data_IF_913057058901
#
_entry.id   IF_913057058901
#
_cell.length_a   1.000
_cell.length_b   1.000
_cell.length_c   1.000
_cell.angle_alpha   90.00
_cell.angle_beta   90.00
_cell.angle_gamma   90.00
#
_symmetry.space_group_name_H-M   'P 1'
#
loop_
_entity.id
_entity.type
_entity.pdbx_description
1 polymer ?
#
# COMPACT_ATOMS: atom_id res chain seq x y z
N UNK A 1 -1.82 7.13 17.91
CA UNK A 1 -2.42 7.87 16.86
C UNK A 1 -2.15 7.05 15.85
N UNK A 2 -1.14 6.49 15.53
CA UNK A 2 -1.38 6.01 14.31
C UNK A 2 -2.18 4.53 14.15
N UNK A 3 -1.83 3.86 15.46
CA UNK A 3 -2.43 2.65 15.79
C UNK A 3 -3.88 2.82 16.12
N UNK A 4 -4.35 3.94 16.53
CA UNK A 4 -6.49 4.40 16.73
C UNK A 4 -6.25 4.36 15.20
N UNK A 5 -5.65 4.59 14.17
CA UNK A 5 -6.11 4.24 12.57
C UNK A 5 -5.71 3.46 12.12
N UNK A 6 -5.41 2.64 12.33
CA UNK A 6 -4.86 0.96 12.28
C UNK A 6 -6.65 0.24 12.89
N UNK A 7 -6.53 0.40 14.28
CA UNK A 7 -7.50 -0.40 14.48
C UNK A 7 -8.85 0.18 13.94
N UNK A 8 -9.08 1.41 13.62
CA UNK A 8 -10.31 2.39 13.08
C UNK A 8 -10.43 1.09 11.82
N UNK A 9 -9.35 1.15 11.04
CA UNK A 9 -9.44 0.87 9.51
C UNK A 9 -9.71 -1.16 9.83
N UNK A 10 -9.15 -1.79 10.84
CA UNK A 10 -9.61 -2.69 11.25
C UNK A 10 -10.77 -3.52 11.20
N UNK A 11 -11.95 -2.19 12.12
CA UNK A 11 -12.96 -2.75 12.71
C UNK A 11 -14.00 -1.99 11.48
N UNK A 12 -13.93 -1.02 10.64
CA UNK A 12 -14.21 -0.83 9.23
C UNK A 12 -14.11 -1.99 8.59
N UNK A 13 -13.20 -2.77 8.08
CA UNK A 13 -13.21 -4.15 7.55
C UNK A 13 -14.24 -5.22 7.95
N UNK A 14 -13.84 -5.52 9.24
CA UNK A 14 -14.51 -6.89 9.69
C UNK A 14 -16.18 -5.58 9.54
N UNK A 15 -16.27 -4.90 9.87
CA UNK A 15 -18.15 -4.03 9.71
C UNK A 15 -18.04 -4.46 8.77
N UNK A 16 -17.95 -3.89 7.26
CA UNK A 16 -18.17 -4.09 6.21
C UNK A 16 -18.25 -5.42 5.05
N UNK A 17 -17.44 -6.01 5.33
CA UNK A 17 -17.59 -7.77 5.32
C UNK A 17 -18.63 -8.28 6.26
N UNK A 18 -18.78 -8.14 7.09
CA UNK A 18 -20.23 -8.55 7.87
C UNK A 18 -21.13 -8.11 7.42
N UNK A 19 -21.94 -6.68 6.83
CA UNK A 19 -22.53 -6.25 5.94
C UNK A 19 -22.65 -7.22 4.72
N UNK A 20 -21.37 -7.28 4.03
CA UNK A 20 -21.49 -7.99 2.62
C UNK A 20 -21.38 -9.58 2.68
N UNK A 21 -21.59 -9.78 3.91
CA UNK A 21 -21.38 -11.58 3.88
C UNK A 21 -23.05 -11.89 2.95
N UNK A 22 -23.78 -11.44 3.14
CA UNK A 22 -25.05 -11.88 2.20
C UNK A 22 -24.94 -12.21 0.73
N UNK A 23 -23.83 -11.34 -0.19
CA UNK A 23 -24.18 -12.06 -1.29
C UNK A 23 -22.76 -13.23 -1.18
N UNK A 24 -21.56 -13.05 -0.59
CA UNK A 24 -20.60 -13.51 -0.54
C UNK A 24 -20.82 -15.27 -0.74
N UNK A 25 -22.17 -15.53 0.13
CA UNK A 25 -22.29 -16.80 0.06
C UNK A 25 -22.42 -17.66 -1.25
N UNK A 26 -21.56 -18.58 -0.97
CA UNK A 26 -21.40 -19.78 -2.20
C UNK A 26 -22.19 -20.93 -1.49
N UNK A 27 -22.90 -21.74 -1.91
CA UNK A 27 -23.70 -22.53 -2.18
C UNK A 27 -23.89 -23.62 -0.63
N UNK A 28 -22.57 -23.71 0.21
CA UNK A 28 -22.13 -24.23 1.79
C UNK A 28 -21.39 -23.43 2.93
N UNK A 29 -21.37 -22.60 1.97
CA UNK A 29 -20.60 -21.17 3.10
C UNK A 29 -21.98 -20.50 3.65
N UNK A 30 -22.14 -19.99 5.40
CA UNK A 30 -22.34 -19.48 5.87
C UNK A 30 -22.50 -18.08 6.42
N UNK A 31 -22.79 -16.86 6.74
CA UNK A 31 -22.11 -15.78 6.66
C UNK A 31 -21.26 -15.64 7.88
N UNK A 32 -21.59 -16.44 8.96
CA UNK A 32 -20.32 -17.12 9.74
C UNK A 32 -19.03 -16.99 9.28
N UNK A 33 -18.83 -17.94 8.30
CA UNK A 33 -17.72 -18.34 7.76
C UNK A 33 -16.92 -17.07 7.22
N UNK A 34 -17.93 -16.48 5.91
CA UNK A 34 -17.00 -15.25 5.52
C UNK A 34 -16.33 -14.29 6.23
N UNK A 35 -17.17 -14.03 7.91
CA UNK A 35 -16.95 -12.86 8.44
C UNK A 35 -15.98 -13.70 9.48
N UNK A 36 -15.93 -14.65 9.83
CA UNK A 36 -14.51 -15.84 10.19
C UNK A 36 -13.37 -15.66 9.45
N UNK A 37 -13.47 -15.79 8.67
CA UNK A 37 -12.18 -16.14 7.35
C UNK A 37 -12.01 -14.08 7.34
N UNK A 38 -12.19 -13.38 7.34
CA UNK A 38 -12.07 -12.07 7.46
C UNK A 38 -11.23 -11.75 8.90
N UNK A 39 -12.20 -12.70 9.67
CA UNK A 39 -11.84 -12.02 10.78
C UNK A 39 -10.33 -12.80 11.72
N UNK A 40 -10.22 -14.03 10.99
CA UNK A 40 -8.78 -14.83 10.57
C UNK A 40 -7.71 -13.68 10.19
N UNK A 41 -7.94 -13.30 9.05
CA UNK A 41 -6.70 -12.41 7.99
C UNK A 41 -6.58 -11.11 8.94
N UNK A 42 -7.69 -10.76 9.57
CA UNK A 42 -7.24 -9.26 10.29
C UNK A 42 -6.56 -9.65 12.14
N UNK A 43 -6.65 -10.63 12.66
CA UNK A 43 -5.68 -11.03 13.51
C UNK A 43 -4.25 -11.71 13.13
N UNK A 44 -4.19 -12.18 11.85
CA UNK A 44 -2.95 -12.48 11.53
C UNK A 44 -2.17 -10.82 10.76
N UNK A 45 -2.65 -10.06 10.60
CA UNK A 45 -2.42 -9.03 10.15
C UNK A 45 -2.17 -7.90 11.20
N UNK A 46 -2.63 -8.09 12.51
CA UNK A 46 -2.87 -7.61 13.84
C UNK A 46 -1.43 -7.74 14.27
N UNK A 47 -1.46 -9.32 14.38
CA UNK A 47 0.25 -10.01 14.83
C UNK A 47 1.35 -10.00 13.83
N UNK A 48 1.09 -9.78 12.77
CA UNK A 48 2.25 -9.15 12.20
C UNK A 48 2.38 -7.59 12.40
N UNK A 49 1.77 -6.69 12.46
CA UNK A 49 1.58 -5.50 12.80
C UNK A 49 2.28 -5.87 14.17
N UNK A 50 2.05 -6.20 15.32
CA UNK A 50 2.62 -6.10 16.58
C UNK A 50 4.33 -6.83 16.45
N UNK A 51 4.49 -8.01 15.37
CA UNK A 51 5.89 -8.16 15.62
C UNK A 51 6.68 -7.56 14.61
N UNK A 52 6.35 -6.74 13.79
CA UNK A 52 7.00 -5.74 13.21
C UNK A 52 7.08 -4.05 14.10
N UNK A 53 6.62 -4.13 14.40
CA UNK A 53 6.36 -2.66 15.66
C UNK A 53 7.15 -3.35 16.92
N UNK A 54 7.34 -4.53 17.33
CA UNK A 54 8.57 -4.63 18.28
C UNK A 54 9.90 -5.04 17.73
N UNK A 55 10.43 -4.95 16.47
CA UNK A 55 11.49 -4.81 15.98
C UNK A 55 12.10 -3.17 16.48
N UNK A 56 13.06 -3.42 17.11
CA UNK A 56 13.83 -2.37 17.68
C UNK A 56 14.70 -1.71 16.40
N UNK A 57 15.40 -2.19 15.75
CA UNK A 57 16.36 -2.15 15.31
C UNK A 57 16.39 -1.42 13.49
N UNK A 58 16.53 -0.12 13.15
CA UNK A 58 16.41 0.21 11.76
C UNK A 58 17.11 -0.49 11.14
N UNK A 59 18.56 -1.01 11.34
CA UNK A 59 18.93 -1.93 10.42
C UNK A 59 18.34 -2.77 10.06
N UNK A 60 18.03 -3.85 10.19
CA UNK A 60 16.86 -4.93 10.17
C UNK A 60 16.05 -4.70 8.74
N UNK A 61 15.66 -3.42 8.79
CA UNK A 61 14.70 -3.20 7.68
C UNK A 61 15.42 -2.45 6.46
N UNK A 62 16.53 -1.99 6.93
CA UNK A 62 17.70 -0.92 5.60
C UNK A 62 18.18 -2.38 5.20
N UNK A 63 18.32 -3.60 5.71
CA UNK A 63 19.20 -4.57 5.34
C UNK A 63 17.63 -5.46 4.56
N UNK A 64 17.07 -5.64 5.30
CA UNK A 64 15.75 -6.47 4.15
C UNK A 64 15.38 -5.68 2.82
N UNK A 65 15.26 -4.31 3.01
CA UNK A 65 15.17 -3.59 1.76
C UNK A 65 16.02 -3.53 0.83
N UNK A 66 17.45 -3.42 0.90
CA UNK A 66 18.42 -3.86 0.11
C UNK A 66 17.79 -4.86 -0.87
N UNK A 67 17.24 -6.08 -0.37
CA UNK A 67 16.67 -7.21 -1.52
C UNK A 67 15.55 -6.56 -2.21
N UNK A 68 14.63 -5.61 -1.48
CA UNK A 68 13.66 -5.54 -2.42
C UNK A 68 13.00 -5.34 -3.94
N UNK A 69 14.80 -5.19 -4.40
CA UNK A 69 14.62 -5.17 -5.97
C UNK A 69 14.66 -6.35 -6.37
N UNK A 70 15.48 -7.17 -6.04
CA UNK A 70 15.77 -8.32 -6.37
C UNK A 70 14.21 -9.34 -6.03
N UNK A 71 13.91 -9.01 -4.92
CA UNK A 71 12.46 -9.77 -4.75
C UNK A 71 11.90 -9.09 -5.26
N UNK A 72 11.67 -7.98 -6.01
CA UNK A 72 10.32 -7.67 -6.93
C UNK A 72 10.58 -8.08 -8.50
N UNK A 73 11.90 -8.19 -8.52
CA UNK A 73 12.21 -8.26 -10.34
C UNK A 73 12.17 -9.79 -10.36
N UNK A 74 12.05 -10.80 -9.38
CA UNK A 74 12.26 -12.04 -9.45
C UNK A 74 10.86 -12.53 -9.23
N UNK A 75 9.86 -11.70 -8.76
CA UNK A 75 8.52 -12.11 -8.62
C UNK A 75 7.59 -11.73 -9.80
N UNK A 76 8.33 -10.38 -10.17
CA UNK A 76 7.53 -10.09 -11.57
C UNK A 76 8.21 -11.12 -13.09
N UNK A 77 9.56 -11.58 -12.64
CA UNK A 77 9.95 -12.64 -13.71
C UNK A 77 9.38 -13.93 -14.00
N UNK A 78 9.20 -14.35 -12.76
CA UNK A 78 7.80 -15.64 -12.15
C UNK A 78 6.79 -15.48 -13.09
N UNK A 79 6.05 -14.19 -13.00
CA UNK A 79 4.57 -14.41 -13.61
C UNK A 79 4.48 -13.19 -14.76
N UNK A 80 5.59 -12.76 -15.51
CA UNK A 80 5.75 -12.58 -16.79
C UNK A 80 5.99 -14.21 -17.90
N UNK A 81 7.00 -15.22 -17.54
CA UNK A 81 7.55 -15.88 -17.65
C UNK A 81 6.29 -17.05 -17.41
N UNK A 82 5.28 -16.89 -17.10
CA UNK A 82 3.94 -17.70 -17.10
C UNK A 82 4.26 -19.07 -16.21
N UNK A 83 5.49 -18.81 -15.26
CA UNK A 83 5.67 -20.24 -14.89
C UNK A 83 4.52 -21.09 -14.30
N UNK A 84 4.39 -22.61 -14.72
CA UNK A 84 3.66 -23.36 -13.83
C UNK A 84 4.20 -24.53 -13.92
N UNK A 85 5.00 -24.71 -12.51
CA UNK A 85 5.95 -25.78 -11.79
C UNK A 85 4.57 -26.40 -10.44
N UNK A 86 4.60 -27.39 -10.27
CA UNK A 86 4.13 -28.26 -8.92
C UNK A 86 3.92 -27.02 -8.18
N UNK A 87 4.96 -26.37 -7.64
CA UNK A 87 5.10 -25.30 -6.46
C UNK A 87 4.97 -23.92 -6.55
N UNK A 88 4.54 -23.50 -7.67
CA UNK A 88 4.83 -21.95 -8.50
C UNK A 88 3.94 -21.99 -9.05
N UNK A 89 2.20 -21.54 -9.80
CA UNK A 89 1.93 -21.29 -11.09
C UNK A 89 1.52 -20.01 -11.20
N UNK A 90 1.76 -19.51 -11.82
CA UNK A 90 0.85 -18.05 -12.33
C UNK A 90 -0.64 -18.51 -12.66
N UNK A 91 -1.18 -17.53 -12.10
CA UNK A 91 -2.75 -17.84 -12.17
C UNK A 91 -3.30 -16.59 -13.52
N UNK A 92 -4.14 -16.80 -14.54
CA UNK A 92 -4.43 -15.58 -15.43
C UNK A 92 -5.45 -15.07 -14.65
N UNK A 93 -5.73 -14.17 -14.33
CA UNK A 93 -7.66 -13.54 -13.83
C UNK A 93 -7.78 -12.20 -14.63
N UNK A 94 -8.88 -12.88 -15.59
CA UNK A 94 -9.37 -12.01 -16.74
C UNK A 94 -8.24 -11.48 -17.59
N UNK A 95 -7.68 -12.46 -17.92
CA UNK A 95 -6.51 -12.35 -19.42
C UNK A 95 -5.45 -11.61 -18.91
N UNK A 96 -5.25 -11.48 -17.67
CA UNK A 96 -3.38 -11.25 -16.85
C UNK A 96 -3.35 -11.68 -15.94
N UNK A 97 -2.35 -12.05 -16.31
CA UNK A 97 -1.31 -12.45 -15.15
C UNK A 97 -0.83 -11.99 -14.21
N UNK A 98 -1.66 -11.72 -12.61
CA UNK A 98 -1.23 -11.00 -11.75
C UNK A 98 -1.46 -11.78 -9.93
N UNK A 99 -1.61 -12.67 -10.19
CA UNK A 99 -0.81 -13.71 -8.82
C UNK A 99 -0.57 -14.93 -9.28
N UNK A 100 0.60 -15.27 -7.73
CA UNK A 100 1.50 -16.57 -7.59
C UNK A 100 0.88 -17.11 -6.81
N UNK A 101 1.05 -18.21 -7.27
CA UNK A 101 -0.26 -19.21 -6.50
C UNK A 101 1.33 -20.16 -5.68
N UNK A 102 1.09 -20.61 -4.46
CA UNK A 102 2.43 -21.05 -4.10
C UNK A 102 1.68 -22.29 -3.21
N UNK A 103 1.87 -23.97 -2.93
CA UNK A 103 1.85 -24.17 -2.41
C UNK A 103 -0.19 -24.27 -1.84
N UNK A 104 -0.45 -23.90 -3.06
CA UNK A 104 -2.45 -23.60 -2.56
C UNK A 104 -2.80 -21.95 -2.60
N UNK A 105 -1.94 -21.06 -1.79
CA UNK A 105 -1.71 -20.02 -0.96
C UNK A 105 -1.50 -19.01 -2.74
N UNK A 106 -2.73 -17.69 -2.72
CA UNK A 106 -2.91 -17.19 -3.70
C UNK A 106 -1.94 -15.62 -3.01
N UNK A 107 -1.31 -15.16 -4.33
CA UNK A 107 -0.43 -14.22 -3.74
C UNK A 107 -0.58 -13.38 -4.85
N UNK A 108 -0.82 -11.83 -4.82
CA UNK A 108 -0.93 -10.84 -5.83
C UNK A 108 0.78 -10.00 -5.75
N UNK A 109 1.07 -10.43 -6.60
CA UNK A 109 2.59 -10.23 -7.18
C UNK A 109 2.51 -8.21 -6.61
N UNK A 110 1.47 -7.97 -7.30
CA UNK A 110 2.20 -6.27 -7.25
C UNK A 110 2.11 -5.21 -6.00
N UNK A 111 1.06 -6.14 -4.87
CA UNK A 111 0.77 -5.58 -3.70
C UNK A 111 2.08 -6.04 -3.29
N UNK A 112 2.48 -6.63 -3.15
CA UNK A 112 4.52 -6.84 -2.21
C UNK A 112 5.45 -6.01 -3.31
N UNK A 113 5.15 -6.15 -4.52
CA UNK A 113 6.25 -5.11 -5.39
C UNK A 113 6.30 -3.92 -4.48
N UNK A 114 4.71 -2.83 -4.74
CA UNK A 114 4.60 -1.76 -3.86
C UNK A 114 5.72 -1.21 -2.59
N UNK A 115 5.02 -2.24 -1.61
CA UNK A 115 5.92 -2.03 -0.63
C UNK A 115 7.66 -2.16 -0.80
N UNK A 116 7.64 -3.72 -1.44
CA UNK A 116 9.05 -3.66 -1.31
C UNK A 116 10.08 -2.87 -2.45
N UNK A 117 9.37 -1.79 -3.21
CA UNK A 117 9.95 -1.50 -3.94
C UNK A 117 10.16 0.42 -3.87
N UNK A 118 9.05 1.41 -2.65
CA UNK A 118 9.30 1.60 -1.61
C UNK A 118 10.64 2.25 -0.69
N UNK A 119 10.42 0.93 0.06
CA UNK A 119 11.76 0.54 1.06
C UNK A 119 12.78 0.23 0.07
N UNK A 120 12.81 -0.38 -1.15
CA UNK A 120 14.46 -0.55 -1.52
C UNK A 120 14.44 1.55 -2.27
N UNK A 121 14.07 1.87 -2.73
CA UNK A 121 14.11 3.35 -2.98
C UNK A 121 14.67 3.83 -1.57
N UNK A 122 13.96 3.77 -0.47
CA UNK A 122 14.49 4.62 0.50
C UNK A 122 15.65 3.99 1.18
N UNK A 123 16.09 3.07 1.02
CA UNK A 123 17.50 2.41 1.27
C UNK A 123 18.29 2.68 0.12
N UNK A 124 18.28 2.83 -1.23
CA UNK A 124 19.19 3.33 -2.66
C UNK A 124 19.24 4.70 -1.76
N UNK A 125 18.04 5.74 -1.28
CA UNK A 125 18.82 7.32 -1.59
C UNK A 125 19.47 7.14 -0.39
N UNK A 126 19.09 6.21 0.98
CA UNK A 126 20.12 6.82 1.90
C UNK A 126 21.53 6.20 2.03
N UNK A 127 22.07 4.99 1.43
CA UNK A 127 23.32 4.33 0.87
C UNK A 127 24.12 5.46 -0.09
N UNK A 128 23.03 6.59 -0.97
CA UNK A 128 23.87 7.27 -1.53
C UNK A 128 24.42 8.71 -1.00
N UNK A 129 23.53 9.10 0.01
CA UNK A 129 23.32 10.41 0.52
C UNK A 129 24.15 10.02 1.33
N UNK A 130 24.62 9.23 1.99
CA UNK A 130 25.96 8.29 3.03
C UNK A 130 27.14 7.62 2.55
N UNK A 131 27.17 8.34 0.74
CA UNK A 131 28.40 7.58 0.18
C UNK A 131 28.82 6.48 0.36
N UNK A 132 27.83 4.76 0.92
CA UNK A 132 28.46 3.75 0.88
C UNK A 132 29.19 3.37 -0.39
N UNK A 133 29.87 2.96 0.07
CA UNK A 133 30.61 1.81 -0.86
C UNK A 133 29.02 1.06 -1.54
N UNK A 134 28.50 1.13 -2.53
CA UNK A 134 27.56 0.31 -3.04
C UNK A 134 28.31 -0.88 -4.08
N UNK A 135 29.23 -1.09 -4.46
CA UNK A 135 29.74 -2.05 -5.15
C UNK A 135 31.69 -2.12 -4.51
N UNK A 136 31.88 -2.76 -4.73
CA UNK A 136 33.36 -3.47 -4.25
C UNK A 136 34.39 -3.38 -4.72
N UNK A 137 35.20 -2.38 -4.96
CA UNK A 137 36.44 -2.27 -5.51
C UNK A 137 35.92 -1.32 -6.42
N UNK A 138 35.08 -0.43 -7.01
CA UNK A 138 34.86 0.99 -8.09
C UNK A 138 33.93 1.55 -6.82
N UNK A 139 34.69 3.30 -7.11
CA UNK A 139 34.23 4.38 -7.07
C UNK A 139 33.64 4.85 -8.37
N UNK A 140 32.36 4.60 -7.71
CA UNK A 140 31.49 5.58 -8.88
C UNK A 140 31.17 6.91 -8.64
N UNK A 141 30.99 7.85 -9.82
CA UNK A 141 30.53 9.44 -9.36
C UNK A 141 28.91 9.58 -8.48
N UNK A 142 28.31 10.35 -8.03
CA UNK A 142 27.29 10.54 -7.48
C UNK A 142 26.33 9.96 -8.66
N UNK A 143 26.38 10.14 -9.83
CA UNK A 143 25.47 10.87 -11.32
C UNK A 143 25.49 9.09 -11.99
N UNK A 144 26.30 8.54 -11.55
CA UNK A 144 26.25 7.25 -11.57
C UNK A 144 25.74 6.15 -10.44
N UNK A 145 25.54 6.57 -9.71
CA UNK A 145 25.15 5.85 -8.57
C UNK A 145 23.72 6.20 -8.87
N UNK A 146 23.17 7.11 -8.96
CA UNK A 146 21.77 7.82 -9.17
C UNK A 146 21.16 6.56 -10.57
N UNK A 147 21.72 6.82 -11.40
CA UNK A 147 21.41 5.89 -12.53
C UNK A 147 21.20 4.46 -11.98
N UNK A 148 22.41 3.99 -11.86
CA UNK A 148 22.14 2.32 -11.39
C UNK A 148 21.65 1.98 -10.51
N UNK A 149 21.08 2.29 -9.44
CA UNK A 149 20.63 2.16 -8.10
C UNK A 149 18.84 3.06 -7.95
N UNK A 150 18.73 4.29 -8.54
CA UNK A 150 17.34 4.43 -8.62
C UNK A 150 16.55 4.65 -9.89
N UNK A 151 17.38 4.99 -11.01
CA UNK A 151 16.78 5.55 -12.18
C UNK A 151 16.42 3.74 -13.00
N UNK A 152 17.57 3.20 -13.23
CA UNK A 152 17.31 1.88 -14.03
C UNK A 152 16.09 0.62 -13.17
N UNK A 153 16.76 0.91 -12.08
CA UNK A 153 15.50 -0.09 -11.32
C UNK A 153 13.81 0.55 -11.25
N UNK A 154 14.03 1.71 -11.47
CA UNK A 154 12.31 2.46 -11.80
C UNK A 154 12.26 1.88 -13.04
N UNK A 155 12.58 2.02 -14.01
CA UNK A 155 12.75 2.03 -15.51
C UNK A 155 12.47 0.21 -15.40
N UNK A 156 13.11 -0.68 -15.07
CA UNK A 156 12.81 -1.96 -15.29
C UNK A 156 11.98 -2.83 -14.82
N UNK A 157 11.51 -2.16 -13.55
CA UNK A 157 10.41 -2.31 -12.71
C UNK A 157 8.93 -2.02 -13.01
N UNK A 158 8.83 -0.49 -13.86
CA UNK A 158 8.11 -0.10 -14.38
C UNK A 158 7.32 -0.60 -15.81
N UNK A 159 8.63 -0.65 -16.54
CA UNK A 159 7.96 -1.63 -17.40
C UNK A 159 7.62 -2.99 -17.91
N UNK A 160 8.30 -4.01 -16.53
CA UNK A 160 7.72 -5.41 -16.21
C UNK A 160 6.46 -5.26 -15.37
N UNK A 161 5.95 -4.51 -14.93
CA UNK A 161 4.31 -3.84 -14.51
C UNK A 161 3.33 -3.96 -15.08
N UNK A 162 3.52 -3.55 -16.92
CA UNK A 162 3.07 -3.51 -17.82
C UNK A 162 2.30 -4.09 -18.23
N UNK A 163 2.94 -5.57 -18.60
CA UNK A 163 1.74 -7.06 -18.74
C UNK A 163 0.95 -6.82 -18.56
N UNK A 164 1.13 -7.30 -17.12
CA UNK A 164 0.32 -7.42 -16.19
C UNK A 164 -0.77 -6.71 -15.79
N UNK A 165 -0.58 -5.25 -15.45
CA UNK A 165 -2.00 -4.01 -15.25
C UNK A 165 -0.90 -2.63 -15.57
N UNK A 166 -2.05 -1.91 -16.15
CA UNK A 166 -1.40 -0.73 -16.71
C UNK A 166 -1.77 0.22 -15.31
N UNK A 167 -2.56 -0.07 -14.69
CA UNK A 167 -2.98 1.11 -13.60
C UNK A 167 -1.94 0.89 -12.73
N UNK A 168 -1.50 -0.60 -12.12
CA UNK A 168 -0.79 -0.60 -11.21
C UNK A 168 0.75 -0.18 -11.62
N UNK A 169 1.06 -0.36 -12.85
CA UNK A 169 2.23 0.44 -13.55
C UNK A 169 2.24 1.23 -13.04
N UNK A 170 0.92 2.37 -13.45
CA UNK A 170 1.13 3.92 -13.28
C UNK A 170 0.91 4.44 -11.84
N UNK A 171 0.16 3.38 -11.14
CA UNK A 171 0.04 3.93 -9.54
C UNK A 171 1.53 3.66 -8.89
N UNK A 172 2.38 2.76 -8.83
CA UNK A 172 3.14 1.71 -8.45
C UNK A 172 4.29 3.15 -9.27
N UNK A 173 4.44 3.43 -10.40
CA UNK A 173 5.52 4.05 -11.16
C UNK A 173 5.56 5.57 -10.23
N UNK A 174 4.16 6.16 -10.49
CA UNK A 174 3.73 7.26 -9.32
C UNK A 174 4.19 7.73 -8.36
N UNK A 175 3.99 6.56 -7.61
CA UNK A 175 4.77 6.36 -6.56
C UNK A 175 6.21 6.23 -6.15
N UNK A 176 6.91 5.62 -6.99
CA UNK A 176 7.87 5.44 -6.82
C UNK A 176 8.62 6.60 -7.36
N UNK A 177 8.57 7.43 -8.39
CA UNK A 177 8.70 8.75 -9.05
C UNK A 177 8.66 9.75 -7.91
N UNK A 178 7.71 9.63 -6.94
CA UNK A 178 7.20 10.88 -6.02
C UNK A 178 8.65 10.34 -4.54
N UNK A 179 8.68 9.41 -4.25
CA UNK A 179 9.83 8.56 -3.33
C UNK A 179 10.95 8.98 -3.84
N UNK A 180 11.40 8.97 -5.24
CA UNK A 180 13.13 8.94 -5.70
C UNK A 180 12.62 11.13 -5.66
N UNK A 181 12.01 11.80 -5.80
CA UNK A 181 11.72 13.13 -5.94
C UNK A 181 11.98 14.06 -4.27
N UNK A 182 11.11 13.01 -3.42
CA UNK A 182 11.69 13.56 -2.15
C UNK A 182 12.89 13.32 -1.53
N UNK A 183 13.50 12.33 -1.86
CA UNK A 183 14.77 11.84 -1.77
C UNK A 183 16.19 12.81 -2.31
N UNK A 184 15.56 13.61 -2.84
CA UNK A 184 16.27 14.81 -3.14
C UNK A 184 16.71 14.77 -4.66
N UNK A 185 15.85 14.31 -5.67
CA UNK A 185 16.18 13.68 -7.07
C UNK A 185 16.39 15.54 -7.71
N UNK A 186 17.37 15.81 -8.46
CA UNK A 186 17.37 17.01 -9.50
C UNK A 186 16.13 17.16 -10.21
N UNK A 187 15.31 18.17 -10.21
CA UNK A 187 14.37 18.12 -11.36
C UNK A 187 14.20 17.97 -12.77
N UNK A 188 15.79 18.29 -13.35
CA UNK A 188 16.68 18.31 -14.77
C UNK A 188 16.21 16.38 -14.74
N UNK A 189 16.94 15.64 -13.79
CA UNK A 189 16.74 13.93 -13.48
C UNK A 189 15.66 14.00 -13.84
N UNK A 190 14.46 14.35 -12.69
CA UNK A 190 13.59 13.83 -12.83
C UNK A 190 12.10 14.12 -14.15
N UNK A 191 12.59 15.60 -14.77
CA UNK A 191 11.53 15.35 -15.94
C UNK A 191 12.25 14.21 -17.32
N UNK A 192 13.92 13.95 -17.36
CA UNK A 192 14.40 13.22 -18.07
C UNK A 192 13.66 11.63 -17.79
N UNK A 193 13.74 11.34 -16.20
CA UNK A 193 13.13 10.07 -15.92
C UNK A 193 11.73 9.87 -16.31
N UNK A 194 10.79 11.02 -16.28
CA UNK A 194 9.44 11.13 -16.86
C UNK A 194 9.06 10.96 -18.21
N UNK A 195 10.54 11.39 -18.79
CA UNK A 195 10.02 11.81 -20.31
C UNK A 195 10.52 10.03 -20.82
N UNK A 196 11.22 8.95 -20.09
CA UNK A 196 12.05 8.32 -20.44
C UNK A 196 10.47 6.85 -20.16
N UNK A 197 9.81 7.44 -18.72
CA UNK A 197 8.66 6.62 -18.80
C UNK A 197 7.39 6.49 -19.50
N UNK A 198 7.63 8.05 -20.23
CA UNK A 198 6.51 8.03 -21.32
C UNK A 198 7.02 7.38 -22.46
N UNK A 199 8.22 7.64 -23.06
CA UNK A 199 8.52 7.19 -23.63
C UNK A 199 8.70 5.21 -23.53
N UNK A 200 8.91 4.37 -22.65
CA UNK A 200 8.53 3.41 -22.72
C UNK A 200 7.45 3.05 -22.50
N UNK A 201 6.27 3.38 -22.17
CA UNK A 201 4.54 3.58 -22.80
C UNK A 201 4.42 3.55 -23.84
N UNK A 202 4.92 4.62 -24.61
CA UNK A 202 4.51 4.82 -26.07
C UNK A 202 5.13 3.62 -27.30
N UNK A 203 6.34 3.12 -26.38
CA UNK A 203 6.94 1.45 -26.99
C UNK A 203 5.98 0.61 -26.79
N UNK A 204 6.00 0.37 -25.84
CA UNK A 204 4.91 -0.86 -25.73
C UNK A 204 3.67 -0.57 -25.93
N UNK A 205 2.59 0.79 -26.20
CA UNK A 205 1.87 1.21 -27.69
C UNK A 205 2.59 0.81 -29.03
N UNK A 206 3.16 1.12 -29.49
CA UNK A 206 4.04 0.48 -30.88
C UNK A 206 4.14 -0.99 -30.60
N UNK A 207 4.48 -1.86 -29.94
CA UNK A 207 4.39 -3.11 -29.70
C UNK A 207 2.89 -4.10 -30.01
N UNK A 208 1.96 -3.39 -28.97
CA UNK A 208 0.52 -3.45 -28.87
C UNK A 208 -0.08 -3.42 -30.75
N UNK A 209 0.10 -2.25 -31.17
CA UNK A 209 -0.22 -2.14 -32.58
C UNK A 209 0.18 -3.21 -33.81
N UNK A 210 1.34 -3.45 -33.29
CA UNK A 210 2.67 -4.40 -34.57
C UNK A 210 2.05 -5.63 -34.39
N UNK A 211 1.98 -6.06 -33.18
CA UNK A 211 1.55 -7.59 -33.06
C UNK A 211 0.15 -7.75 -32.81
N UNK A 212 -1.32 -6.82 -33.58
CA UNK A 212 -2.01 -6.58 -33.71
C UNK A 212 -3.01 -7.29 -32.49
N UNK A 213 -2.49 -6.69 -31.18
CA UNK A 213 -2.80 -6.87 -29.76
C UNK A 213 -2.69 -8.31 -29.40
N UNK A 214 -1.61 -9.06 -30.21
CA UNK A 214 -1.61 -10.43 -29.35
C UNK A 214 -0.70 -10.04 -27.97
N UNK A 215 0.17 -9.22 -28.55
CA UNK A 215 1.32 -8.71 -27.15
C UNK A 215 0.71 -7.77 -26.52
N UNK A 216 1.05 -7.89 -25.31
CA UNK A 216 0.58 -6.36 -24.41
C UNK A 216 -1.09 -5.93 -24.58
N UNK A 217 -2.03 -6.93 -24.50
CA UNK A 217 -3.26 -6.97 -24.90
C UNK A 217 -3.89 -5.87 -23.94
N UNK A 218 -3.47 -5.84 -22.32
CA UNK A 218 -3.51 -4.88 -21.71
C UNK A 218 -3.72 -3.09 -21.43
N UNK A 219 -2.28 -2.89 -23.17
CA UNK A 219 -2.67 -1.24 -23.77
C UNK A 219 -4.23 -0.97 -24.05
N UNK A 220 -4.65 -2.34 -25.03
CA UNK A 220 -5.94 -1.83 -25.41
C UNK A 220 -7.01 -1.66 -24.49
N UNK A 221 -7.05 -2.73 -23.55
CA UNK A 221 -8.29 -2.78 -22.88
C UNK A 221 -7.90 -1.09 -21.32
N UNK A 222 -6.84 -0.64 -21.51
CA UNK A 222 -6.27 0.68 -20.49
C UNK A 222 -6.94 1.57 -21.66
N UNK A 223 -6.87 1.68 -22.97
CA UNK A 223 -7.37 2.35 -23.61
C UNK A 223 -8.51 2.69 -24.04
N UNK A 224 -9.40 1.23 -24.44
CA UNK A 224 -10.88 1.29 -24.26
C UNK A 224 -11.49 2.11 -23.06
N UNK A 225 -10.83 2.03 -21.59
CA UNK A 225 -11.34 2.46 -20.19
C UNK A 225 -11.56 3.41 -20.55
N UNK A 226 -10.57 4.50 -20.98
CA UNK A 226 -10.02 5.81 -20.87
C UNK A 226 -10.94 6.60 -22.28
N UNK A 227 -11.01 5.63 -23.26
CA UNK A 227 -11.48 6.67 -24.45
C UNK A 227 -12.57 6.38 -24.73
N UNK A 228 -13.32 5.06 -24.48
CA UNK A 228 -14.66 4.43 -24.96
C UNK A 228 -15.34 4.06 -24.00
N UNK A 229 -15.18 5.08 -22.74
CA UNK A 229 -16.03 4.81 -21.61
C UNK A 229 -17.55 5.33 -21.92
N UNK A 230 -17.38 6.81 -22.40
CA UNK A 230 -18.68 7.63 -23.20
C UNK A 230 -19.49 7.00 -23.94
N UNK A 231 -18.89 6.00 -24.94
CA UNK A 231 -19.19 5.10 -25.75
C UNK A 231 -19.76 4.22 -25.42
N UNK A 232 -19.86 3.35 -24.38
CA UNK A 232 -20.52 2.49 -24.14
C UNK A 232 -21.95 2.68 -22.98
N UNK A 233 -21.43 4.01 -23.03
CA UNK A 233 -22.96 4.39 -22.15
C UNK A 233 -24.06 4.70 -23.29
N UNK A 234 -23.41 5.39 -24.52
CA UNK A 234 -23.98 5.71 -26.01
C UNK A 234 -24.97 4.68 -26.01
N UNK A 235 -23.90 3.74 -26.30
CA UNK A 235 -24.08 2.01 -26.89
C UNK A 235 -25.43 1.07 -25.95
N UNK A 236 -25.22 1.37 -24.77
CA UNK A 236 -26.13 0.84 -23.85
C UNK A 236 -27.92 1.46 -24.31
N UNK A 237 -27.39 2.91 -24.42
CA UNK A 237 -28.93 3.74 -24.17
C UNK A 237 -29.53 3.73 -25.66
N UNK A 238 -28.61 3.30 -26.70
CA UNK A 238 -28.84 3.03 -28.12
C UNK A 238 -29.41 1.81 -28.75
N UNK A 239 -29.36 1.20 -28.16
CA UNK A 239 -29.11 -0.64 -28.71
C UNK A 239 -30.32 -1.16 -27.84
N UNK A 240 -31.41 -1.82 -28.82
CA UNK A 240 -32.27 -2.37 -28.55
C UNK A 240 -32.01 -3.46 -27.51
N UNK A 241 -32.61 -3.40 -26.69
CA UNK A 241 -32.70 -4.35 -25.29
C UNK A 241 -32.22 -5.19 -25.55
N UNK A 242 -31.85 -6.28 -25.20
CA UNK A 242 -31.30 -8.13 -25.23
C UNK A 242 -30.40 -7.89 -26.54
N UNK A 243 -30.26 -7.00 -27.28
CA UNK A 243 -29.04 -6.89 -28.41
C UNK A 243 -27.68 -7.56 -27.49
N UNK A 244 -26.69 -7.84 -28.51
CA UNK A 244 -25.78 -8.28 -28.32
C UNK A 244 -24.80 -7.05 -27.35
N UNK A 245 -25.36 -6.42 -28.60
CA UNK A 245 -24.40 -4.78 -28.04
C UNK A 245 -24.96 -4.36 -26.99
N UNK A 246 -26.16 -4.10 -26.43
CA UNK A 246 -26.57 -3.71 -25.45
C UNK A 246 -26.29 -4.99 -23.90
N UNK A 247 -25.73 -5.85 -24.50
CA UNK A 247 -25.48 -6.91 -23.02
C UNK A 247 -24.13 -6.82 -23.06
N UNK A 248 -23.19 -6.50 -24.14
CA UNK A 248 -21.66 -6.16 -24.02
C UNK A 248 -21.41 -4.47 -23.15
N UNK A 249 -22.53 -3.34 -23.75
CA UNK A 249 -22.53 -2.60 -23.22
C UNK A 249 -22.84 -2.51 -21.71
N UNK A 250 -23.25 -3.03 -21.48
CA UNK A 250 -24.25 -3.55 -19.89
C UNK A 250 -23.42 -3.50 -18.98
N UNK A 251 -22.46 -4.86 -19.25
CA UNK A 251 -21.88 -5.40 -18.58
C UNK A 251 -20.46 -4.54 -18.35
N UNK A 252 -19.70 -3.99 -19.49
CA UNK A 252 -18.54 -2.64 -19.12
C UNK A 252 -19.25 -1.48 -18.25
N UNK A 253 -20.47 -1.06 -18.30
CA UNK A 253 -20.91 0.22 -17.77
C UNK A 253 -21.61 -0.39 -16.19
N UNK A 254 -21.98 -1.73 -15.88
CA UNK A 254 -22.43 -1.69 -14.87
C UNK A 254 -21.88 -1.75 -13.41
N UNK A 255 -20.78 -1.79 -13.21
CA UNK A 255 -20.15 -1.52 -12.30
C UNK A 255 -19.89 -0.37 -11.75
N UNK A 256 -19.42 0.77 -12.83
CA UNK A 256 -19.20 2.18 -12.60
C UNK A 256 -20.87 2.86 -12.05
N UNK A 257 -21.75 2.54 -13.56
CA UNK A 257 -23.35 2.66 -12.84
C UNK A 257 -23.73 2.23 -11.53
N UNK A 258 -23.60 1.03 -11.29
CA UNK A 258 -23.85 0.76 -9.98
C UNK A 258 -23.45 1.71 -8.52
N UNK A 259 -22.43 1.89 -9.13
CA UNK A 259 -21.60 2.80 -7.66
C UNK A 259 -22.05 3.97 -7.56
N UNK A 260 -22.06 4.86 -8.67
CA UNK A 260 -22.98 5.75 -8.72
C UNK A 260 -24.21 5.90 -8.25
N UNK A 261 -25.17 4.56 -8.38
CA UNK A 261 -26.37 4.71 -7.74
C UNK A 261 -26.27 4.16 -6.56
N UNK A 262 -25.26 4.18 -5.81
CA UNK A 262 -25.00 2.87 -4.55
C UNK A 262 -24.91 4.93 -3.36
N UNK A 263 -23.60 5.63 -4.30
CA UNK A 263 -23.41 6.78 -3.72
C UNK A 263 -24.94 7.78 -3.66
N UNK A 264 -25.47 7.95 -4.57
CA UNK A 264 -26.78 8.46 -4.97
C UNK A 264 -27.38 8.25 -3.90
N UNK A 265 -27.70 6.81 -3.62
CA UNK A 265 -29.13 6.34 -2.64
C UNK A 265 -28.26 6.19 -1.51
N UNK A 266 -26.98 6.42 -0.79
CA UNK A 266 -26.74 6.45 0.29
C UNK A 266 -27.07 7.56 0.96
N UNK A 267 -27.41 8.74 0.19
CA UNK A 267 -27.37 10.21 1.03
C UNK A 267 -26.06 10.65 1.89
N UNK A 268 -27.10 11.47 2.80
CA UNK A 268 -25.71 11.92 3.99
C UNK A 268 -25.90 10.91 5.04
N UNK A 269 -26.95 10.15 5.55
CA UNK A 269 -26.59 9.01 6.77
C UNK A 269 -26.91 7.30 6.14
N UNK A 270 -27.19 7.34 4.81
CA UNK A 270 -27.15 5.98 4.65
C UNK A 270 -28.37 5.29 4.60
N UNK A 271 -28.34 3.88 3.76
CA UNK A 271 -29.57 3.00 3.83
C UNK A 271 -29.88 2.06 5.63
N UNK A 272 -28.75 2.13 6.04
CA UNK A 272 -28.84 1.41 7.06
C UNK A 272 -27.33 0.23 7.06
N UNK A 273 -26.53 -0.59 8.12
CA UNK A 273 -25.92 -1.54 7.88
C UNK A 273 -26.63 -2.64 7.18
N UNK A 274 -25.73 -3.57 6.37
CA UNK A 274 -26.79 -4.44 5.63
C UNK A 274 -28.15 -3.91 4.27
N UNK A 275 -28.34 -3.30 4.55
CA UNK A 275 -29.52 -2.28 3.99
C UNK A 275 -28.63 -1.64 1.91
N UNK A 276 -27.60 -2.47 1.48
CA UNK A 276 -26.83 -1.97 0.58
C UNK A 276 -28.19 -3.17 -0.32
N UNK A 277 -28.65 -2.56 -1.73
CA UNK A 277 -29.15 -3.14 -2.59
C UNK A 277 -28.30 -3.02 -4.15
N UNK A 278 -27.23 -2.51 -4.07
CA UNK A 278 -26.39 -2.48 -5.49
C UNK A 278 -24.96 -3.84 -5.15
N UNK A 279 -25.16 -4.14 -3.84
CA UNK A 279 -23.90 -5.11 -3.42
C UNK A 279 -24.40 -6.15 -4.42
N UNK A 280 -25.96 -6.17 -4.82
CA UNK A 280 -26.19 -7.92 -5.51
C UNK A 280 -26.16 -7.70 -7.18
N UNK A 281 -25.99 -6.65 -7.36
CA UNK A 281 -25.72 -6.16 -8.82
C UNK A 281 -24.16 -5.95 -9.37
N UNK A 282 -23.37 -5.40 -8.79
CA UNK A 282 -21.80 -5.77 -9.19
C UNK A 282 -21.27 -6.58 -8.36
N UNK A 283 -20.41 -7.65 -9.43
CA UNK A 283 -19.68 -7.95 -9.01
C UNK A 283 -18.15 -7.82 -7.88
N UNK A 284 -16.96 -8.08 -8.07
CA UNK A 284 -16.32 -7.70 -6.78
C UNK A 284 -16.42 -6.74 -6.05
N UNK A 285 -17.68 -5.95 -5.81
CA UNK A 285 -18.34 -5.08 -4.98
C UNK A 285 -17.16 -4.53 -3.62
N UNK A 286 -16.90 -5.95 -3.18
CA UNK A 286 -16.12 -5.97 -1.80
C UNK A 286 -14.51 -5.64 -2.22
N UNK A 287 -14.37 -5.41 -2.95
CA UNK A 287 -12.90 -5.18 -3.47
C UNK A 287 -12.83 -3.75 -4.35
N UNK A 288 -13.67 -4.23 -5.31
CA UNK A 288 -12.76 -2.87 -6.28
C UNK A 288 -14.21 -1.25 -6.41
N UNK A 289 -15.12 -1.50 -5.30
CA UNK A 289 -16.04 -0.84 -4.85
C UNK A 289 -16.43 -0.40 -3.53
N UNK A 290 -15.69 -1.15 -2.89
CA UNK A 290 -16.17 -1.16 -1.21
C UNK A 290 -16.52 0.55 -0.60
N UNK A 291 -15.92 1.49 -1.28
CA UNK A 291 -16.07 2.79 -1.15
C UNK A 291 -17.30 3.17 -1.03
N UNK A 292 -18.10 2.85 -2.63
CA UNK A 292 -19.29 3.73 -2.88
C UNK A 292 -20.31 2.82 -1.98
N UNK A 293 -20.16 1.22 -1.63
CA UNK A 293 -20.70 0.59 -0.69
C UNK A 293 -20.95 1.28 0.50
N UNK A 294 -19.40 1.29 1.11
CA UNK A 294 -19.97 2.51 2.25
C UNK A 294 -20.60 3.24 2.49
N UNK A 295 -20.43 4.32 1.36
CA UNK A 295 -21.72 5.36 1.37
C UNK A 295 -22.56 4.89 1.23
N UNK A 296 -23.32 3.67 0.56
CA UNK A 296 -24.69 3.67 0.34
C UNK A 296 -25.38 3.01 1.72
N UNK A 297 -24.39 1.96 2.45
CA UNK A 297 -24.63 1.83 3.77
C UNK A 297 -25.13 2.74 4.82
N UNK A 298 -23.79 3.58 4.96
CA UNK A 298 -23.32 4.77 6.21
C UNK A 298 -23.57 6.03 5.38
N UNK A 299 -24.06 6.03 4.00
CA UNK A 299 -24.02 7.73 4.03
C UNK A 299 -22.34 8.14 3.41
N UNK A 300 -22.80 9.33 3.32
CA UNK A 300 -21.62 10.61 3.19
C UNK A 300 -20.91 10.43 4.09
N UNK A 301 -21.46 10.67 5.58
CA UNK A 301 -20.67 10.62 6.79
C UNK A 301 -19.64 9.49 6.89
N UNK A 302 -19.98 8.18 6.63
CA UNK A 302 -19.55 7.15 6.52
C UNK A 302 -17.97 7.01 5.45
N UNK A 303 -18.58 7.34 4.33
CA UNK A 303 -17.85 8.25 3.21
C UNK A 303 -16.27 9.11 3.85
N UNK A 304 -16.79 9.91 4.76
CA UNK A 304 -16.16 10.85 4.87
C UNK A 304 -15.28 10.60 6.34
N UNK A 305 -15.33 10.24 7.33
CA UNK A 305 -14.88 9.22 8.14
C UNK A 305 -13.60 7.96 7.49
N UNK A 306 -13.95 7.21 6.87
CA UNK A 306 -12.72 6.44 5.95
C UNK A 306 -11.94 7.79 5.61
N UNK A 307 -12.30 8.72 4.64
CA UNK A 307 -11.42 9.69 4.09
C UNK A 307 -10.97 10.46 5.48
N UNK A 308 -11.00 10.90 6.33
CA UNK A 308 -10.29 11.55 7.32
C UNK A 308 -9.49 10.45 7.89
N UNK A 309 -9.74 9.34 8.03
CA UNK A 309 -8.35 8.33 8.37
C UNK A 309 -7.50 8.36 7.77
N UNK A 310 -7.52 8.46 6.16
CA UNK A 310 -6.28 8.17 5.33
C UNK A 310 -5.29 9.64 5.80
N UNK A 311 -6.69 10.58 5.33
CA UNK A 311 -6.15 11.96 5.68
C UNK A 311 -5.01 12.54 7.02
N UNK A 312 -5.55 11.15 8.07
CA UNK A 312 -4.96 11.74 9.49
C UNK A 312 -3.38 11.11 9.33
N UNK A 313 -3.92 9.43 8.47
CA UNK A 313 -2.31 8.78 8.45
C UNK A 313 -1.66 9.57 7.81
N UNK A 314 -1.32 10.40 6.27
CA UNK A 314 -0.87 11.45 5.85
C UNK A 314 -0.01 12.51 7.04
N UNK A 315 -1.16 12.93 7.46
CA UNK A 315 -0.64 14.11 8.37
C UNK A 315 0.75 13.31 9.68
N UNK A 316 -0.06 12.30 10.31
CA UNK A 316 0.91 11.97 11.31
C UNK A 316 2.39 11.10 10.75
N UNK A 317 1.97 10.66 9.57
CA UNK A 317 3.37 10.19 8.76
C UNK A 317 4.18 11.57 8.35
N UNK A 318 3.71 12.64 8.52
CA UNK A 318 4.38 13.51 8.48
C UNK A 318 4.91 14.20 9.22
N UNK A 319 4.43 14.32 10.61
CA UNK A 319 5.16 14.46 12.20
C UNK A 319 6.55 13.30 12.38
N UNK A 320 5.68 12.08 11.78
CA UNK A 320 6.91 11.32 12.28
C UNK A 320 8.19 11.54 11.16
N UNK A 321 8.02 11.84 10.18
CA UNK A 321 9.05 12.02 9.60
C UNK A 321 9.85 13.65 9.86
N UNK A 322 9.11 14.38 10.14
CA UNK A 322 10.29 15.84 10.93
C UNK A 322 10.93 14.85 12.28
N UNK A 323 10.40 14.01 12.68
CA UNK A 323 10.80 13.89 14.22
C UNK A 323 11.73 12.32 14.13
N UNK A 324 12.32 12.17 13.01
CA UNK A 324 12.57 10.85 12.51
C UNK A 324 14.90 11.41 12.70
N UNK A 325 14.58 12.32 13.08
CA UNK A 325 16.36 13.01 13.31
C UNK A 325 16.81 12.90 11.97
N UNK A 326 18.13 12.67 11.90
CA UNK A 326 19.09 12.59 10.47
C UNK A 326 18.74 10.88 10.18
N UNK A 327 17.86 10.11 10.41
CA UNK A 327 17.66 9.28 9.32
C UNK A 327 16.93 9.15 8.56
N UNK A 328 17.57 9.06 6.81
CA UNK A 328 17.05 9.58 5.91
C UNK A 328 16.77 8.19 5.13
N UNK A 329 17.21 6.91 5.86
CA UNK A 329 16.27 6.13 5.05
C UNK A 329 14.95 5.51 6.30
N UNK A 330 14.36 6.28 7.17
CA UNK A 330 13.40 5.95 8.35
C UNK A 330 12.53 7.67 7.39
N UNK A 331 12.65 8.40 7.28
CA UNK A 331 12.25 9.18 7.11
C UNK A 331 11.90 8.84 5.34
N UNK A 332 12.85 8.43 4.52
CA UNK A 332 12.21 7.98 3.22
C UNK A 332 11.03 6.87 3.12
N UNK A 333 10.93 6.23 3.65
CA UNK A 333 10.54 4.81 4.39
C UNK A 333 9.03 5.55 4.36
N UNK A 334 8.98 6.21 5.84
CA UNK A 334 7.55 6.29 6.07
C UNK A 334 6.84 7.21 5.36
N UNK A 335 7.60 8.77 4.64
CA UNK A 335 6.55 9.41 3.65
C UNK A 335 6.40 8.31 2.30
N UNK A 336 7.19 7.03 1.82
CA UNK A 336 6.86 6.78 0.82
C UNK A 336 5.82 5.74 1.22
N UNK A 337 5.79 5.26 2.41
CA UNK A 337 4.85 4.09 2.67
C UNK A 337 3.18 5.01 2.95
N UNK A 338 3.91 5.88 3.66
CA UNK A 338 2.26 6.56 3.70
C UNK A 338 1.45 7.52 2.44
N UNK A 339 2.08 7.87 1.46
CA UNK A 339 1.81 8.16 0.25
C UNK A 339 1.23 6.73 -0.25
N UNK A 340 2.10 5.65 -0.62
CA UNK A 340 1.35 4.90 -0.99
C UNK A 340 -0.34 4.02 -0.40
N UNK A 341 -0.17 4.11 0.79
CA UNK A 341 -1.28 3.73 1.40
C UNK A 341 -2.35 5.05 1.31
N UNK A 342 -2.03 6.45 1.29
CA UNK A 342 -2.92 7.22 1.51
C UNK A 342 -3.33 7.37 -0.61
N UNK A 343 -2.28 7.30 -0.99
CA UNK A 343 -2.31 7.51 -2.43
C UNK A 343 -3.54 6.38 -3.27
N UNK A 344 -3.07 5.42 -2.98
CA UNK A 344 -3.93 3.58 -2.97
C UNK A 344 -5.68 4.33 -2.60
N UNK A 345 -5.98 4.48 -1.51
CA UNK A 345 -7.63 4.65 -1.18
C UNK A 345 -8.23 6.14 -1.80
N UNK A 346 -7.23 7.25 -2.20
CA UNK A 346 -7.77 7.81 -2.87
C UNK A 346 -8.16 7.63 -4.44
N UNK A 347 -7.04 6.68 -4.77
CA UNK A 347 -7.55 6.43 -6.54
C UNK A 347 -8.60 5.83 -6.35
N UNK A 348 -9.00 4.56 -5.06
CA UNK A 348 -9.86 3.83 -4.87
C UNK A 348 -11.13 4.44 -4.65
N UNK A 349 -11.48 6.01 -4.28
CA UNK A 349 -12.21 6.61 -3.96
C UNK A 349 -12.93 7.32 -5.36
N UNK A 350 -11.79 8.06 -5.96
CA UNK A 350 -12.04 8.32 -7.20
C UNK A 350 -12.43 7.84 -8.11
N UNK A 351 -12.02 6.65 -8.43
CA UNK A 351 -12.48 5.45 -9.41
C UNK A 351 -14.34 4.79 -9.22
N UNK A 352 -14.12 4.82 -7.82
CA UNK A 352 -15.50 4.36 -6.94
C UNK A 352 -16.72 5.95 -7.22
N UNK A 353 -15.87 7.27 -7.39
CA UNK A 353 -17.06 8.78 -7.37
C UNK A 353 -17.15 9.15 -9.13
N UNK A 354 -16.58 7.71 -9.93
CA UNK A 354 -16.42 8.16 -11.28
C UNK A 354 -15.61 8.99 -12.23
N UNK A 355 -14.89 9.42 -11.00
CA UNK A 355 -14.01 10.44 -11.37
C UNK A 355 -12.95 9.91 -12.75
N UNK A 356 -12.06 8.72 -12.47
CA UNK A 356 -11.77 8.26 -13.38
C UNK A 356 -11.30 6.93 -13.92
N UNK A 357 -10.51 6.47 -14.70
CA UNK A 357 -11.16 4.77 -15.50
C UNK A 357 -10.83 3.45 -14.37
N UNK A 358 -11.60 2.78 -14.38
CA UNK A 358 -11.37 1.80 -13.52
C UNK A 358 -10.02 0.94 -13.59
N UNK A 359 -9.40 1.35 -12.02
CA UNK A 359 -8.54 0.51 -11.66
C UNK A 359 -8.07 -0.73 -11.23
N UNK A 360 -8.87 -1.10 -10.45
CA UNK A 360 -9.33 -2.50 -9.77
C UNK A 360 -7.96 -2.10 -8.22
N UNK A 361 -7.54 -1.58 -8.06
CA UNK A 361 -7.10 -0.86 -6.34
C UNK A 361 -7.79 -1.11 -5.38
N UNK A 362 -7.65 -1.70 -4.46
CA UNK A 362 -8.21 -2.45 -3.72
C UNK A 362 -7.77 -1.01 -2.66
N UNK A 363 -9.04 -0.74 -1.50
CA UNK A 363 -9.35 0.28 -0.48
C UNK A 363 -8.19 -0.29 0.72
N UNK A 364 -7.26 0.15 0.95
CA UNK A 364 -6.71 -0.30 1.98
C UNK A 364 -6.82 -0.96 3.36
N UNK A 365 -6.31 -2.19 4.20
CA UNK A 365 -7.23 -2.76 5.12
C UNK A 365 -8.58 -2.84 5.05
N UNK A 366 -9.16 -2.31 4.30
CA UNK A 366 -10.92 -2.38 3.91
C UNK A 366 -11.09 -3.43 3.35
N UNK A 367 -11.06 -3.14 1.78
CA UNK A 367 -11.16 -3.97 0.62
C UNK A 367 -10.79 -5.75 1.06
N UNK A 368 -11.49 -6.72 1.11
CA UNK A 368 -11.38 -8.07 0.50
C UNK A 368 -10.15 -8.11 -0.30
N UNK A 369 -9.57 -9.14 0.35
CA UNK A 369 -7.81 -9.54 -0.23
C UNK A 369 -6.77 -10.36 0.96
N UNK A 370 -6.80 -11.07 1.03
CA UNK A 370 -6.07 -11.63 1.70
C UNK A 370 -4.75 -10.93 1.73
N UNK A 371 -4.26 -11.15 0.60
CA UNK A 371 -2.55 -10.92 0.65
C UNK A 371 -2.63 -9.57 0.55
N UNK A 372 -3.48 -8.86 -0.28
CA UNK A 372 -3.56 -6.89 -0.41
C UNK A 372 -3.21 -6.56 1.41
N UNK A 373 -4.08 -7.44 2.23
CA UNK A 373 -4.73 -6.52 3.56
C UNK A 373 -3.27 -7.11 4.01
N UNK A 374 -2.06 -8.11 4.28
CA UNK A 374 -1.47 -8.15 4.76
C UNK A 374 -0.01 -7.27 4.09
N UNK A 375 -0.01 -7.37 2.91
CA UNK A 375 1.18 -6.18 2.17
C UNK A 375 1.09 -5.06 3.00
N UNK A 376 -0.23 -4.48 3.37
CA UNK A 376 -0.55 -3.10 4.18
C UNK A 376 -0.31 -3.35 5.07
N UNK A 377 -0.62 -4.25 5.93
CA UNK A 377 -0.19 -4.70 7.69
C UNK A 377 1.55 -4.63 7.56
N UNK A 378 1.82 -5.06 6.86
CA UNK A 378 3.92 -4.61 6.61
C UNK A 378 3.97 -3.56 6.62
N UNK A 379 3.35 -2.91 6.04
CA UNK A 379 3.68 -1.58 5.70
C UNK A 379 3.41 -0.41 7.06
N UNK A 380 2.20 -0.65 7.48
CA UNK A 380 1.59 -0.62 8.96
C UNK A 380 2.77 -0.60 9.77
N UNK A 381 3.23 -1.95 10.13
CA UNK A 381 3.75 -2.50 10.66
C UNK A 381 5.57 -1.85 10.67
N UNK A 382 6.04 -1.26 9.83
CA UNK A 382 7.13 -0.66 9.55
C UNK A 382 7.19 1.08 9.92
N UNK A 383 5.64 1.63 9.56
CA UNK A 383 5.71 2.84 9.94
C UNK A 383 5.20 3.10 11.63
N UNK A 384 4.87 1.97 11.89
CA UNK A 384 4.80 2.30 13.73
C UNK A 384 5.65 1.87 14.12
N UNK A 385 7.07 0.84 14.03
CA UNK A 385 8.24 0.75 13.87
C UNK A 385 8.84 2.06 14.27
N UNK A 386 9.02 2.86 12.98
CA UNK A 386 9.56 3.66 12.84
C UNK A 386 9.03 5.25 13.66
N UNK A 387 7.62 5.69 13.74
CA UNK A 387 7.11 5.86 14.71
C UNK A 387 7.61 6.17 16.37
N UNK A 388 7.65 5.35 16.78
CA UNK A 388 8.33 4.77 18.19
C UNK A 388 9.93 5.26 18.00
N UNK A 389 11.01 4.98 17.02
CA UNK A 389 12.05 5.80 17.25
C UNK A 389 11.75 7.03 17.00
N UNK A 390 10.89 7.95 16.22
CA UNK A 390 10.59 9.35 15.98
C UNK A 390 10.53 9.71 17.88
N UNK A 391 9.47 8.78 18.37
CA UNK A 391 8.87 9.09 19.82
C UNK A 391 10.43 9.25 20.68
N UNK A 392 11.15 8.52 20.81
CA UNK A 392 12.03 8.56 21.58
C UNK A 392 13.20 9.67 21.15
N UNK A 393 13.06 9.95 20.03
CA UNK A 393 13.78 11.13 19.64
C UNK A 393 13.53 12.34 20.37
N UNK A 394 12.17 12.84 20.10
CA UNK A 394 11.62 14.11 20.92
C UNK A 394 11.92 13.86 22.70
N UNK A 395 11.99 12.65 23.16
CA UNK A 395 11.77 12.72 24.13
C UNK A 395 13.34 12.72 25.02
N UNK A 396 14.35 12.25 24.60
CA UNK A 396 15.68 12.89 24.31
C UNK A 396 15.84 14.34 23.90
N UNK A 397 15.28 14.68 22.76
CA UNK A 397 15.57 16.12 22.56
C UNK A 397 14.77 16.75 23.53
N UNK A 398 13.65 16.72 24.13
CA UNK A 398 12.77 17.48 25.84
C UNK A 398 13.51 17.31 26.61
N UNK A 399 14.75 15.96 26.64
CA UNK A 399 15.11 16.05 28.03
C UNK A 399 16.40 16.99 28.36
N UNK A 400 17.19 16.95 26.89
CA UNK A 400 17.92 17.63 26.68
C UNK A 400 17.91 19.25 27.20
N UNK A 401 16.67 19.59 26.71
CA UNK A 401 16.10 21.31 26.45
C UNK A 401 16.04 21.76 27.65
N UNK A 402 15.46 20.31 28.97
CA UNK A 402 15.31 21.26 30.17
C UNK A 402 16.17 20.57 31.14
N UNK A 403 16.81 21.61 31.82
CA UNK A 403 18.46 21.52 32.89
C UNK A 403 17.46 20.87 34.22
N UNK A 404 16.41 21.11 34.51
CA UNK A 404 15.41 20.80 35.42
C UNK A 404 15.16 19.38 35.51
N UNK A 405 14.50 18.73 34.58
CA UNK A 405 14.90 17.23 34.76
C UNK A 405 15.68 16.36 34.95
N UNK A 406 17.37 17.19 34.61
CA UNK A 406 18.61 16.50 34.62
C UNK A 406 18.64 16.09 36.41
N UNK A 407 18.46 17.42 36.92
CA UNK A 407 18.34 17.99 38.31
C UNK A 407 16.90 17.02 39.05
N UNK A 408 16.03 16.68 38.66
CA UNK A 408 14.78 15.65 39.34
C UNK A 408 15.42 14.24 39.04
N UNK A 409 15.73 13.84 38.22
CA UNK A 409 16.52 12.88 38.25
C UNK A 409 17.60 12.50 38.95
N UNK A 410 18.75 13.23 38.86
CA UNK A 410 19.95 13.15 39.94
C UNK A 410 18.96 13.26 41.43
N UNK A 411 17.91 13.87 41.73
CA UNK A 411 17.64 13.78 43.49
C UNK A 411 16.92 13.23 43.50
N UNK A 412 15.94 12.04 42.33
CA UNK A 412 15.28 11.52 42.48
C UNK A 412 16.31 9.95 42.52
N UNK A 413 17.09 9.91 42.11
CA UNK A 413 17.92 8.83 41.85
C UNK A 413 19.05 8.96 43.19
N UNK A 414 19.25 9.64 44.24
CA UNK A 414 19.69 10.44 45.19
C UNK A 414 18.61 9.63 46.51
N UNK A 415 17.76 9.89 46.12
CA UNK A 415 16.14 9.84 47.44
C UNK A 415 15.85 8.31 47.37
N UNK A 416 16.23 7.59 45.86
CA UNK A 416 16.54 5.86 45.87
C UNK A 416 17.46 5.63 46.63
N UNK A 417 18.69 5.78 46.46
CA UNK A 417 20.19 5.43 47.28
C UNK A 417 19.84 5.92 48.78
N UNK A 418 19.29 6.41 49.16
CA UNK A 418 18.73 7.30 50.81
C UNK A 418 17.96 5.97 51.49
N UNK A 419 16.79 5.74 50.34
CA UNK A 419 16.06 4.90 50.68
C UNK A 419 16.81 3.42 50.82
N UNK A 420 17.39 3.17 50.00
CA UNK A 420 18.06 2.29 49.97
C UNK A 420 18.86 1.58 51.32
N UNK A 421 19.65 2.87 51.59
CA UNK A 421 20.20 3.03 52.67
C UNK A 421 19.60 2.69 54.13
N UNK A 422 18.28 3.46 54.14
CA UNK A 422 17.10 3.86 55.54
C UNK A 422 16.80 1.95 55.65
N UNK A 423 16.63 1.41 54.73
CA UNK A 423 16.05 0.14 54.29
C UNK A 423 17.11 -1.14 54.65
N UNK A 424 18.21 -0.88 55.11
CA UNK A 424 19.33 -1.35 55.11
C UNK A 424 19.86 -2.55 54.48
N UNK A 425 19.10 -2.65 53.06
CA UNK A 425 19.90 -3.19 52.42
C UNK A 425 21.47 -2.49 51.46
N UNK A 426 22.38 -2.42 52.39
CA UNK A 426 23.67 -1.72 52.32
C UNK A 426 24.53 -3.14 51.59
N UNK A 427 24.67 -3.12 50.90
CA UNK A 427 25.61 -3.92 49.50
C UNK A 427 26.72 -4.13 49.86
N UNK A 428 27.14 -4.90 51.11
CA UNK A 428 28.39 -5.11 50.98
C UNK A 428 29.60 -5.01 49.76
N UNK A 429 30.05 -4.43 49.57
CA UNK A 429 31.39 -3.80 49.18
C UNK A 429 32.47 -3.76 49.45
N UNK A 430 32.72 -4.49 50.89
CA UNK A 430 33.49 -3.80 51.85
C UNK A 430 34.13 -5.40 52.66
N UNK A 431 34.49 -6.65 51.40
CA UNK A 431 35.25 -7.49 51.50
C UNK A 431 35.98 -8.40 51.03
N UNK A 432 36.63 -7.44 50.02
CA UNK A 432 37.75 -7.80 48.96
C UNK A 432 38.89 -6.91 49.13
N UNK A 433 39.49 -6.34 49.96
CA UNK A 433 40.89 -5.55 50.40
C UNK A 433 41.47 -6.23 51.72
N UNK A 434 41.64 -7.33 51.98
CA UNK A 434 42.84 -8.12 52.83
C UNK A 434 43.38 -9.02 52.31
#
# INVERSE_FOLDING_TARGET
MVWIIVLLLFLASIVCMFSSSSRLLKDEMSRIDVVTEQFKTVLGGLVLVIVLYNIKRISIFRVASSFGLLLSFILLLLLDLRISTPVVKAIDTNGAYRVLQFNGIQIHVFEIVKVAMVMYLAWAIDAIKRNCRLMPGRSLSEKWKKILYLYIPFLVIFVMIIPGSNSSALFIGGIMYIVILLGGGNLKDMLILGACGITAVMICFGIYKVSDGKMMSRIGTGIARVFESEDWEKKFLESPKNSKDYNLALDEIRQPYSAKIAIKEGGLIGKGPGESTQKYKVPDYSEDYIYSFIIEEYGLAGGIFVLVLYLSLLARGSIIVRNCGNDEFAKISVAGLCLLITGQAFLHMFVNADIGPMTGQTLPLISHGTSAFLCFCIAFGIILSFSRIASRNIERETRNADPLMETHDSVRDGLAELDAFESGQSTNKEEDLI
#
